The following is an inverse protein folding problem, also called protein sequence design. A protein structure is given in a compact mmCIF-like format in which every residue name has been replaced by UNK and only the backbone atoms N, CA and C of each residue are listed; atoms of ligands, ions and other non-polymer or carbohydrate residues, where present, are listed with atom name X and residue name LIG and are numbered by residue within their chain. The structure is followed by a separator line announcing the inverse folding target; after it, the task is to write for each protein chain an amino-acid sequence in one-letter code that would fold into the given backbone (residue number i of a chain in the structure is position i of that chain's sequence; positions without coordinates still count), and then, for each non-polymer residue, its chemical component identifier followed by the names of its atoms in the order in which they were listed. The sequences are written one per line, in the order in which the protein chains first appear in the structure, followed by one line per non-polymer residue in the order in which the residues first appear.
data_IF_093272926506
#
_entry.id   IF_093272926506
#
_cell.length_a   1.000
_cell.length_b   1.000
_cell.length_c   1.000
_cell.angle_alpha   90.00
_cell.angle_beta   90.00
_cell.angle_gamma   90.00
#
_symmetry.space_group_name_H-M   'P 1'
#
loop_
_entity.id
_entity.type
_entity.pdbx_description
1 polymer ?
#
# COMPACT_ATOMS: atom_id res chain seq x y z
N UNK A 1 0.72 3.71 -15.44
CA UNK A 1 -0.30 3.14 -14.89
C UNK A 1 0.04 1.64 -15.25
N UNK A 2 0.47 0.52 -14.82
CA UNK A 2 0.12 -0.90 -14.88
C UNK A 2 -0.93 -1.00 -16.04
N UNK A 3 -1.17 -2.16 -17.05
CA UNK A 3 -1.66 -2.28 -18.18
C UNK A 3 -2.87 -3.03 -17.66
N UNK A 4 -2.80 -3.51 -15.92
CA UNK A 4 -3.85 -4.28 -15.12
C UNK A 4 -4.88 -3.58 -14.71
N UNK A 5 -4.63 -1.98 -14.49
CA UNK A 5 -5.64 -1.27 -13.93
C UNK A 5 -5.67 -0.11 -15.08
N UNK A 6 -6.13 -0.83 -15.89
CA UNK A 6 -7.02 -0.26 -16.84
C UNK A 6 -8.48 0.22 -16.79
N UNK A 7 -9.22 0.88 -17.85
CA UNK A 7 -10.61 1.28 -17.61
C UNK A 7 -11.52 -0.23 -17.63
N UNK A 8 -12.71 -0.08 -16.71
CA UNK A 8 -13.04 -0.98 -16.28
C UNK A 8 -12.64 -2.38 -15.61
N UNK A 9 -10.93 -2.37 -15.39
CA UNK A 9 -10.61 -2.97 -14.52
C UNK A 9 -11.41 -3.68 -12.41
N UNK A 10 -11.68 -4.45 -12.43
CA UNK A 10 -11.92 -4.67 -11.18
C UNK A 10 -10.47 -4.69 -10.00
N UNK A 11 -10.48 -4.03 -8.37
CA UNK A 11 -9.53 -4.55 -7.98
C UNK A 11 -8.88 -6.28 -7.91
N UNK A 12 -9.59 -6.84 -8.34
CA UNK A 12 -9.40 -8.06 -8.80
C UNK A 12 -7.99 -8.73 -9.75
N UNK A 13 -8.74 -8.06 -10.98
CA UNK A 13 -7.83 -7.96 -12.20
C UNK A 13 -6.33 -7.13 -11.57
N UNK A 14 -6.13 -6.00 -11.17
CA UNK A 14 -4.97 -5.76 -10.43
C UNK A 14 -4.41 -6.65 -9.66
N UNK A 15 -4.99 -7.27 -8.99
CA UNK A 15 -4.61 -8.21 -7.66
C UNK A 15 -3.97 -9.04 -8.30
N UNK A 16 -5.11 -9.98 -9.26
CA UNK A 16 -4.42 -11.29 -9.97
C UNK A 16 -3.09 -11.21 -11.13
N UNK A 17 -3.02 -9.66 -11.61
CA UNK A 17 -1.70 -9.41 -12.05
C UNK A 17 -0.47 -9.55 -11.43
N UNK A 18 -0.87 -9.23 -10.05
CA UNK A 18 0.67 -9.53 -9.22
C UNK A 18 0.61 -10.90 -8.38
N UNK A 19 -0.13 -11.85 -8.60
CA UNK A 19 -0.27 -13.27 -8.23
C UNK A 19 0.61 -13.64 -9.58
N UNK A 20 -0.20 -13.24 -10.77
CA UNK A 20 0.57 -14.36 -11.94
C UNK A 20 1.74 -13.60 -11.97
N UNK A 21 2.27 -12.50 -11.64
CA UNK A 21 3.43 -11.75 -11.94
C UNK A 21 4.61 -12.33 -10.98
N UNK A 22 3.92 -13.01 -9.54
CA UNK A 22 5.31 -13.49 -8.55
C UNK A 22 5.01 -15.30 -9.18
N UNK A 23 4.22 -16.02 -9.44
CA UNK A 23 4.28 -17.16 -9.91
C UNK A 23 4.92 -17.24 -10.95
N UNK A 24 5.32 -16.51 -12.34
CA UNK A 24 6.04 -16.25 -13.43
C UNK A 24 7.64 -16.69 -13.10
N UNK A 25 7.99 -15.72 -11.64
CA UNK A 25 9.22 -15.69 -11.56
C UNK A 25 9.58 -17.11 -10.40
N UNK A 26 8.36 -17.65 -10.05
CA UNK A 26 9.19 -18.62 -8.86
C UNK A 26 8.89 -18.29 -7.98
N UNK A 27 8.23 -17.23 -7.09
CA UNK A 27 7.47 -17.02 -5.90
C UNK A 27 6.29 -18.39 -5.80
N UNK A 28 5.80 -17.88 -4.67
CA UNK A 28 5.12 -18.81 -3.87
C UNK A 28 3.37 -18.57 -3.59
N UNK A 29 2.96 -17.69 -2.83
CA UNK A 29 1.80 -16.99 -2.73
C UNK A 29 2.27 -15.52 -1.96
N UNK A 30 0.84 -15.34 -1.98
CA UNK A 30 0.33 -13.50 -1.01
C UNK A 30 -0.35 -13.72 -0.03
N UNK A 31 -0.18 -13.60 1.40
CA UNK A 31 0.02 -13.53 2.46
C UNK A 31 -2.04 -12.92 2.71
N UNK A 32 -1.84 -11.95 1.86
CA UNK A 32 -3.64 -11.23 2.46
C UNK A 32 -4.68 -11.34 1.46
N UNK A 33 -5.16 -10.35 1.44
CA UNK A 33 -6.17 -9.31 0.20
C UNK A 33 -5.94 -7.92 0.07
N UNK A 34 -4.78 -7.74 0.75
CA UNK A 34 -4.73 -5.55 1.04
C UNK A 34 -4.71 -5.32 -0.45
N UNK A 35 -5.32 -4.91 -1.37
CA UNK A 35 -5.46 -3.92 -2.04
C UNK A 35 -6.93 -3.45 -2.56
N UNK A 36 -6.97 -2.00 -2.35
CA UNK A 36 -8.60 -1.48 -1.90
C UNK A 36 -8.31 -0.03 -3.19
N UNK A 37 -9.82 0.46 -3.62
CA UNK A 37 -9.82 1.47 -4.35
C UNK A 37 -10.65 2.37 -3.99
N UNK A 38 -10.31 3.75 -3.91
CA UNK A 38 -11.44 4.84 -3.74
C UNK A 38 -11.70 5.07 -2.54
N UNK A 39 -12.68 4.94 -2.00
CA UNK A 39 -13.76 5.05 -0.67
C UNK A 39 -13.42 3.44 -0.13
N UNK A 40 -12.77 2.35 -0.72
CA UNK A 40 -12.21 1.22 0.05
C UNK A 40 -10.73 1.68 0.84
N UNK A 41 -10.10 2.33 0.93
CA UNK A 41 -9.25 2.09 1.57
C UNK A 41 -9.56 3.06 2.26
N UNK A 42 -10.29 3.52 3.07
CA UNK A 42 -10.68 3.76 4.36
C UNK A 42 -12.38 3.37 5.03
N UNK A 43 -11.92 2.38 5.82
CA UNK A 43 -10.82 1.91 6.99
C UNK A 43 -10.03 1.14 5.96
N UNK A 44 -8.56 1.01 6.65
CA UNK A 44 -8.17 0.43 5.60
C UNK A 44 -8.26 -1.03 5.98
N UNK A 45 -7.48 -2.45 5.60
CA UNK A 45 -8.01 -3.67 5.88
C UNK A 45 -9.24 -3.99 4.88
N UNK A 46 -9.86 -3.17 3.99
CA UNK A 46 -11.11 -3.68 3.19
C UNK A 46 -10.20 -4.82 2.05
N UNK A 47 -10.61 -6.08 1.99
CA UNK A 47 -10.06 -6.74 0.77
C UNK A 47 -10.42 -6.67 -0.48
N UNK A 48 -9.06 -6.98 -1.22
CA UNK A 48 -9.88 -6.62 -2.53
C UNK A 48 -10.87 -7.95 -2.97
N UNK A 49 -11.89 -6.76 -4.31
CA UNK A 49 -12.91 -7.68 -4.26
C UNK A 49 -13.56 -7.30 -6.09
N UNK A 50 -14.86 -7.12 -6.33
CA UNK A 50 -14.99 -6.86 -7.87
C UNK A 50 -15.66 -5.66 -8.07
N UNK A 51 -14.94 -4.95 -6.78
CA UNK A 51 -15.08 -2.71 -7.65
C UNK A 51 -14.48 -2.81 -8.45
N UNK A 52 -15.48 -2.48 -9.27
CA UNK A 52 -14.51 -1.46 -10.56
C UNK A 52 -13.75 0.00 -10.08
N UNK A 53 -12.63 0.03 -10.68
CA UNK A 53 -11.60 1.27 -10.88
C UNK A 53 -12.15 2.40 -11.25
N UNK A 54 -12.38 3.64 -10.92
CA UNK A 54 -12.64 4.51 -11.18
C UNK A 54 -11.62 5.83 -11.24
N UNK A 55 -11.56 6.17 -12.16
CA UNK A 55 -10.66 7.79 -12.31
C UNK A 55 -10.88 8.70 -11.23
N UNK A 56 -9.28 8.62 -10.92
CA UNK A 56 -9.24 9.72 -9.62
C UNK A 56 -8.93 9.30 -8.32
N UNK A 57 -9.57 7.33 -8.34
CA UNK A 57 -9.66 6.51 -7.14
C UNK A 57 -7.98 6.57 -6.62
N UNK A 58 -7.74 6.54 -5.05
CA UNK A 58 -6.82 6.37 -4.69
C UNK A 58 -6.93 4.52 -4.83
N UNK A 59 -5.76 4.04 -5.30
CA UNK A 59 -5.53 2.69 -5.05
C UNK A 59 -4.44 2.30 -4.00
N UNK A 60 -4.54 2.11 -3.05
CA UNK A 60 -3.56 1.34 -1.85
C UNK A 60 -3.60 -0.06 -2.12
N UNK A 61 -2.54 -0.62 -1.96
CA UNK A 61 -2.00 -2.22 -2.13
C UNK A 61 -1.01 -2.83 -0.79
N UNK A 62 -0.86 -3.29 -0.14
CA UNK A 62 0.11 -3.86 0.24
C UNK A 62 0.74 -5.50 -0.23
N UNK A 63 1.90 -5.74 -0.35
CA UNK A 63 1.79 -6.90 -1.46
C UNK A 63 2.13 -8.01 -0.13
N UNK A 64 2.46 -7.68 0.76
CA UNK A 64 1.82 -9.64 1.57
C UNK A 64 2.93 -10.75 1.07
N UNK A 65 3.75 -10.42 -0.04
CA UNK A 65 4.39 -11.32 -0.95
C UNK A 65 5.31 -12.20 -0.46
N UNK A 66 5.33 -13.54 -0.39
CA UNK A 66 6.14 -15.17 -0.40
C UNK A 66 6.65 -15.15 -1.83
N UNK A 67 7.76 -14.53 -2.22
CA UNK A 67 8.29 -14.20 -3.53
C UNK A 67 9.27 -15.66 -3.99
N UNK A 68 10.47 -15.27 -4.64
CA UNK A 68 11.31 -16.09 -5.09
C UNK A 68 12.00 -16.39 -3.59
N UNK A 69 12.80 -18.32 -4.12
CA UNK A 69 13.18 -18.54 -2.77
C UNK A 69 12.50 -18.27 -1.19
N UNK A 70 11.39 -18.12 -1.33
CA UNK A 70 10.49 -18.18 -0.21
C UNK A 70 10.55 -16.64 0.50
N UNK A 71 11.59 -15.99 0.28
CA UNK A 71 11.55 -14.70 1.12
C UNK A 71 10.19 -13.55 0.57
N UNK A 72 9.96 -13.46 2.12
CA UNK A 72 8.94 -12.48 1.89
C UNK A 72 9.52 -10.97 1.61
N UNK A 73 8.72 -10.01 0.79
CA UNK A 73 8.53 -8.58 0.31
C UNK A 73 7.30 -7.88 0.43
N UNK A 74 7.33 -7.74 1.81
CA UNK A 74 6.21 -6.43 2.15
C UNK A 74 6.43 -4.90 1.90
N UNK A 75 6.07 -4.66 1.31
CA UNK A 75 5.49 -2.95 0.95
C UNK A 75 4.59 -2.92 0.22
N UNK A 76 4.18 -1.66 0.99
CA UNK A 76 2.88 -0.81 0.47
C UNK A 76 3.05 -0.07 -0.14
N UNK A 77 2.14 0.49 -1.57
CA UNK A 77 2.03 1.91 -2.43
C UNK A 77 0.61 1.88 -2.04
N UNK A 78 0.65 3.44 -3.07
CA UNK A 78 -0.69 4.19 -3.16
C UNK A 78 -0.40 4.61 -5.00
N UNK A 79 -1.18 4.85 -5.29
CA UNK A 79 -1.40 5.11 -7.14
C UNK A 79 -2.72 6.39 -6.62
N UNK A 80 -2.32 6.80 -7.84
CA UNK A 80 -4.19 7.61 -8.65
C UNK A 80 -4.21 6.62 -9.30
N UNK A 81 -5.41 6.27 -9.89
CA UNK A 81 -6.28 5.67 -11.03
C UNK A 81 -6.65 6.81 -12.16
N UNK A 82 -5.94 6.39 -12.99
CA UNK A 82 -5.89 7.16 -14.12
C UNK A 82 -5.45 7.97 -14.59
N UNK A 83 -5.20 9.29 -15.50
CA UNK A 83 -4.16 10.20 -16.11
C UNK A 83 -5.07 11.49 -15.55
N UNK A 84 -5.13 11.69 -14.12
CA UNK A 84 -5.91 12.63 -13.51
C UNK A 84 -4.73 13.16 -12.52
N UNK A 85 -4.94 14.55 -12.34
CA UNK A 85 -4.66 15.19 -10.84
C UNK A 85 -4.74 14.33 -9.65
N UNK A 86 -3.71 14.34 -8.44
CA UNK A 86 -4.28 14.08 -7.19
C UNK A 86 -4.67 14.93 -6.48
N UNK A 87 -5.64 14.82 -6.03
CA UNK A 87 -6.49 15.96 -5.03
C UNK A 87 -5.71 16.78 -4.02
N UNK A 88 -5.62 17.57 -3.32
CA UNK A 88 -5.20 18.41 -2.80
C UNK A 88 -4.68 17.90 -1.59
N UNK A 89 -6.06 16.92 -1.15
CA UNK A 89 -5.99 15.75 0.39
C UNK A 89 -5.33 14.69 0.06
N UNK A 90 -4.78 14.17 -1.20
CA UNK A 90 -4.25 13.12 -1.57
C UNK A 90 -3.20 13.26 -1.77
N UNK A 91 -2.55 14.55 -2.20
CA UNK A 91 -1.23 14.55 -1.69
C UNK A 91 -0.87 14.95 -0.30
N UNK A 92 -1.56 15.80 0.40
CA UNK A 92 -1.06 16.27 1.51
C UNK A 92 -1.08 14.97 2.96
N UNK A 93 -1.98 13.53 2.37
CA UNK A 93 -2.02 12.53 3.18
C UNK A 93 -0.45 11.66 2.72
N UNK A 94 -0.41 11.93 1.72
CA UNK A 94 0.79 11.17 0.61
C UNK A 94 2.30 11.90 1.32
N UNK A 95 2.27 12.90 1.92
CA UNK A 95 3.42 13.27 2.26
C UNK A 95 3.62 12.90 3.58
N UNK A 96 2.07 13.30 4.20
CA UNK A 96 2.22 12.72 5.67
C UNK A 96 3.46 11.38 6.34
N UNK A 97 2.57 10.26 5.05
CA UNK A 97 3.01 9.28 4.91
C UNK A 97 4.39 8.90 4.61
N UNK A 98 4.52 9.44 3.34
CA UNK A 98 5.93 9.59 3.47
C UNK A 98 7.26 9.98 4.37
N UNK A 99 6.67 11.09 4.78
CA UNK A 99 7.69 11.80 6.11
C UNK A 99 7.48 10.29 7.29
N UNK A 100 6.32 9.76 7.64
CA UNK A 100 6.79 8.90 8.81
C UNK A 100 7.26 8.07 8.38
N UNK A 101 7.65 7.28 7.34
CA UNK A 101 8.30 5.85 7.03
C UNK A 101 9.41 6.51 6.73
N UNK A 102 10.11 7.97 6.50
CA UNK A 102 11.16 7.81 6.64
C UNK A 102 12.32 8.19 7.72
N UNK A 103 11.19 9.18 8.43
CA UNK A 103 11.54 10.03 9.80
C UNK A 103 11.81 8.59 10.89
N UNK A 104 11.21 7.55 10.77
CA UNK A 104 11.46 6.61 11.21
C UNK A 104 12.31 5.22 11.06
N UNK A 105 12.42 5.11 9.77
CA UNK A 105 13.67 4.62 9.23
C UNK A 105 15.23 5.12 9.46
N UNK A 106 15.36 6.20 10.01
CA UNK A 106 16.38 7.12 10.08
C UNK A 106 17.13 6.60 11.41
N UNK A 107 16.18 6.50 12.38
CA UNK A 107 16.15 5.55 14.03
C UNK A 107 17.06 4.03 13.72
N UNK A 108 17.00 3.08 12.31
CA UNK A 108 16.76 2.23 12.45
C UNK A 108 18.43 1.71 12.53
N UNK A 109 19.01 1.12 13.20
CA UNK A 109 21.13 1.32 13.27
C UNK A 109 21.07 0.09 14.46
N UNK A 110 21.96 -0.72 14.21
CA UNK A 110 22.75 -1.62 15.06
C UNK A 110 22.51 -0.73 16.28
N UNK A 111 22.27 -1.88 17.59
CA UNK A 111 22.13 -1.69 18.54
C UNK A 111 20.99 -0.63 19.68
N UNK A 112 20.32 -0.34 18.51
CA UNK A 112 18.97 0.61 18.97
C UNK A 112 17.81 -0.49 19.64
N UNK A 113 17.24 0.22 20.43
CA UNK A 113 16.00 -1.18 21.12
C UNK A 113 14.84 -0.74 20.62
N UNK A 114 13.70 -1.89 20.53
CA UNK A 114 12.74 -1.37 20.15
C UNK A 114 11.63 -0.73 20.43
N UNK A 115 12.09 -0.49 21.97
CA UNK A 115 10.85 0.11 22.90
C UNK A 115 11.90 1.55 22.11
N UNK A 116 12.82 1.96 22.03
CA UNK A 116 13.37 3.40 21.40
C UNK A 116 12.82 3.77 20.27
N UNK A 117 12.90 2.94 19.34
CA UNK A 117 11.89 3.18 18.03
C UNK A 117 10.17 3.39 18.61
N UNK A 118 9.38 2.41 19.15
CA UNK A 118 8.25 2.86 19.60
C UNK A 118 7.80 4.21 20.69
N UNK A 119 9.03 4.73 21.27
CA UNK A 119 9.12 6.20 21.75
C UNK A 119 8.72 7.16 20.94
N UNK A 120 10.08 7.09 20.49
CA UNK A 120 10.83 8.25 19.38
C UNK A 120 10.14 8.44 18.32
N UNK A 121 9.32 6.92 17.63
CA UNK A 121 8.66 7.22 16.73
C UNK A 121 8.05 8.49 16.37
N UNK A 122 7.82 8.83 14.56
CA UNK A 122 7.30 9.94 14.39
C UNK A 122 5.93 9.99 14.45
N UNK A 123 4.98 10.89 15.17
CA UNK A 123 4.01 11.35 15.83
C UNK A 123 2.77 12.07 14.56
N UNK A 124 2.04 10.78 13.83
CA UNK A 124 0.99 11.46 13.00
C UNK A 124 0.63 12.26 13.18
N UNK A 125 -0.15 13.76 12.53
CA UNK A 125 -1.18 14.23 12.64
C UNK A 125 -2.56 13.81 13.87
N UNK A 126 -2.82 14.61 14.54
CA UNK A 126 -4.40 14.05 14.89
C UNK A 126 -5.67 13.32 14.21
N UNK A 127 -5.68 14.25 13.35
CA UNK A 127 -6.32 13.75 11.96
C UNK A 127 -5.90 12.23 11.62
N UNK A 128 -4.92 11.73 11.86
CA UNK A 128 -4.73 10.10 11.26
C UNK A 128 -4.29 9.65 12.32
N UNK A 129 -4.65 9.23 13.77
CA UNK A 129 -4.75 8.79 14.96
C UNK A 129 -5.74 8.04 15.07
N UNK A 130 -6.94 8.49 14.85
CA UNK A 130 -8.03 7.71 14.86
C UNK A 130 -8.07 5.87 14.37
N UNK A 131 -7.07 5.94 13.37
CA UNK A 131 -7.13 4.64 12.68
C UNK A 131 -5.85 4.07 12.97
N UNK A 132 -5.01 4.55 14.11
CA UNK A 132 -3.60 3.80 14.50
C UNK A 132 -4.19 1.99 14.76
#
# INVERSE_FOLDING_TARGET
MPRCARRGATENDVWAALHAGNIRRGGEWIETRILSSGPRTNPWYQESGPRVLSDGDLLSFDTDLVGVYGFCVDRSRSWIRGDVEPTAEQKRLYRIAHEHIHVNADMVRPGVRFTELSRNGHRLPQSCRAQR
#
